data_IF_825489083232
#
_entry.id   IF_825489083232
#
_cell.length_a   1.000
_cell.length_b   1.000
_cell.length_c   1.000
_cell.angle_alpha   90.00
_cell.angle_beta   90.00
_cell.angle_gamma   90.00
#
_symmetry.space_group_name_H-M   'P 1'
#
loop_
_entity.id
_entity.type
_entity.pdbx_description
1 polymer ?
#
# COMPACT_ATOMS: atom_id res chain seq x y z
N UNK A 1 28.50 20.37 -24.75
CA UNK A 1 28.11 20.84 -23.38
C UNK A 1 27.15 19.45 -22.87
N UNK A 2 26.52 19.08 -23.23
CA UNK A 2 25.58 17.96 -23.21
C UNK A 2 25.74 16.79 -22.26
N UNK A 3 27.02 16.11 -22.61
CA UNK A 3 27.93 15.83 -21.98
C UNK A 3 28.20 15.19 -20.41
N UNK A 4 28.35 16.89 -19.97
CA UNK A 4 28.38 17.05 -18.65
C UNK A 4 27.52 17.27 -18.01
N UNK A 5 26.35 17.44 -18.32
CA UNK A 5 25.02 17.60 -17.93
C UNK A 5 24.61 16.49 -17.11
N UNK A 6 24.61 15.30 -17.83
CA UNK A 6 24.08 14.00 -17.68
C UNK A 6 25.10 13.35 -16.62
N UNK A 7 26.56 13.46 -16.87
CA UNK A 7 26.85 12.76 -16.00
C UNK A 7 27.18 13.15 -14.39
N UNK A 8 26.79 14.59 -14.37
CA UNK A 8 26.41 15.13 -12.63
C UNK A 8 25.04 14.78 -12.32
N UNK A 9 23.82 14.34 -13.44
CA UNK A 9 22.63 14.09 -12.74
C UNK A 9 22.92 12.43 -12.54
N UNK A 10 24.06 11.34 -13.43
CA UNK A 10 24.05 10.37 -12.98
C UNK A 10 24.83 10.14 -11.51
N UNK A 11 25.71 11.26 -11.11
CA UNK A 11 26.22 11.21 -9.93
C UNK A 11 25.26 11.04 -8.87
N UNK A 12 24.57 12.21 -8.64
CA UNK A 12 23.44 12.52 -7.76
C UNK A 12 22.57 10.86 -7.54
N UNK A 13 22.02 10.59 -8.73
CA UNK A 13 21.03 9.81 -9.08
C UNK A 13 21.69 8.29 -8.14
N UNK A 14 22.54 8.14 -8.63
CA UNK A 14 23.31 6.82 -7.78
C UNK A 14 23.24 7.41 -5.91
N UNK A 15 23.80 8.45 -6.06
CA UNK A 15 24.10 8.71 -4.84
C UNK A 15 22.81 8.49 -3.83
N UNK A 16 21.77 8.91 -4.61
CA UNK A 16 20.40 8.92 -3.53
C UNK A 16 20.01 7.17 -3.40
N UNK A 17 20.31 6.52 -4.30
CA UNK A 17 20.26 5.19 -4.36
C UNK A 17 21.05 4.55 -3.25
N UNK A 18 22.53 5.09 -3.63
CA UNK A 18 23.32 4.34 -2.47
C UNK A 18 23.10 4.66 -0.77
N UNK A 19 22.32 6.16 -0.89
CA UNK A 19 22.56 6.66 0.66
C UNK A 19 21.24 6.20 1.11
N UNK A 20 20.50 5.86 0.43
CA UNK A 20 19.04 5.29 0.61
C UNK A 20 19.43 3.56 1.64
N UNK A 21 19.84 2.76 0.72
CA UNK A 21 20.29 1.92 0.90
C UNK A 21 21.14 1.51 1.94
N UNK A 22 22.81 2.85 2.48
CA UNK A 22 23.14 2.74 3.81
C UNK A 22 22.59 3.21 4.64
N UNK A 23 21.65 4.22 4.23
CA UNK A 23 20.60 4.46 5.81
C UNK A 23 19.97 3.61 6.42
N UNK A 24 20.35 3.48 7.75
CA UNK A 24 19.58 3.62 8.66
C UNK A 24 18.74 4.36 9.86
N UNK A 25 17.72 3.61 10.04
CA UNK A 25 16.87 4.30 11.49
C UNK A 25 17.34 3.84 12.61
N UNK A 26 17.09 4.57 13.80
CA UNK A 26 17.27 4.72 14.95
C UNK A 26 17.05 3.11 15.01
N UNK A 27 15.92 2.89 14.59
CA UNK A 27 14.87 1.09 15.14
C UNK A 27 16.20 0.35 14.38
N UNK A 28 16.83 0.29 13.46
CA UNK A 28 17.82 -0.50 12.51
C UNK A 28 17.06 -0.93 11.27
N UNK A 29 16.02 -0.40 10.64
CA UNK A 29 14.83 -0.33 9.74
C UNK A 29 16.18 0.19 8.92
N UNK A 30 15.96 0.46 7.33
CA UNK A 30 15.90 0.90 6.16
C UNK A 30 14.78 2.06 6.03
N UNK A 31 15.38 3.49 5.36
CA UNK A 31 14.17 4.48 5.22
C UNK A 31 12.62 3.92 4.18
N UNK A 32 11.66 4.08 4.54
CA UNK A 32 10.67 3.60 3.56
C UNK A 32 10.55 4.99 2.29
N UNK A 33 11.33 5.08 1.54
CA UNK A 33 10.94 6.07 0.45
C UNK A 33 10.44 5.61 -0.66
N UNK A 34 9.36 6.03 -1.32
CA UNK A 34 9.09 6.03 -2.32
C UNK A 34 9.13 7.27 -3.14
N UNK A 35 9.26 7.15 -4.70
CA UNK A 35 9.73 7.74 -5.79
C UNK A 35 8.31 7.72 -6.92
N UNK A 36 7.76 8.36 -7.14
CA UNK A 36 6.47 8.06 -7.38
C UNK A 36 6.85 9.02 -8.87
N UNK A 37 6.29 8.02 -10.16
CA UNK A 37 6.94 9.09 -11.71
C UNK A 37 5.68 9.20 -12.29
N UNK A 38 5.62 9.65 -11.76
CA UNK A 38 4.25 10.72 -12.72
C UNK A 38 3.89 11.87 -13.53
N UNK A 39 3.77 11.52 -14.78
CA UNK A 39 4.24 12.79 -15.91
C UNK A 39 2.77 13.64 -15.95
N UNK A 40 1.62 12.93 -15.47
CA UNK A 40 0.63 14.16 -14.86
C UNK A 40 0.34 15.21 -13.77
N UNK A 41 1.90 15.43 -13.46
CA UNK A 41 2.39 16.11 -12.28
C UNK A 41 2.54 17.56 -12.42
N UNK A 42 2.95 17.65 -14.38
CA UNK A 42 3.78 18.69 -14.90
C UNK A 42 2.42 19.12 -15.07
N UNK A 43 2.78 21.07 -14.97
CA UNK A 43 2.01 21.64 -15.59
C UNK A 43 1.81 22.33 -16.98
N UNK A 44 2.88 22.19 -17.41
CA UNK A 44 3.08 22.50 -18.83
C UNK A 44 3.79 21.43 -19.56
N UNK A 45 3.89 21.22 -21.22
CA UNK A 45 4.39 20.43 -21.78
C UNK A 45 5.69 20.46 -21.72
N UNK A 46 6.93 21.40 -21.22
CA UNK A 46 8.08 21.75 -21.36
C UNK A 46 8.43 20.76 -19.86
N UNK A 47 7.52 21.30 -18.84
CA UNK A 47 7.88 20.54 -17.49
C UNK A 47 7.86 19.00 -17.79
N UNK A 48 6.61 18.43 -18.63
CA UNK A 48 6.43 16.85 -18.28
C UNK A 48 7.76 16.43 -19.73
N UNK A 49 8.66 17.12 -20.40
CA UNK A 49 9.42 16.56 -21.26
C UNK A 49 10.58 16.55 -19.96
N UNK A 50 11.11 17.41 -19.63
CA UNK A 50 11.56 17.58 -18.13
C UNK A 50 11.48 16.28 -17.42
N UNK A 51 10.27 16.02 -17.08
CA UNK A 51 9.97 15.25 -16.27
C UNK A 51 10.22 13.73 -16.50
N UNK A 52 9.83 13.41 -18.25
CA UNK A 52 10.27 12.27 -18.21
C UNK A 52 11.80 11.86 -18.43
N UNK A 53 12.57 12.64 -19.38
CA UNK A 53 13.92 12.56 -18.77
C UNK A 53 14.45 12.20 -17.59
N UNK A 54 13.65 12.49 -16.47
CA UNK A 54 13.93 12.48 -14.88
C UNK A 54 13.72 10.97 -14.77
N UNK A 55 12.23 10.25 -15.39
CA UNK A 55 11.51 9.63 -14.56
C UNK A 55 12.30 8.19 -15.66
N UNK A 56 13.13 8.80 -17.29
CA UNK A 56 13.70 7.24 -17.91
C UNK A 56 15.06 7.39 -17.18
N UNK A 57 16.27 8.10 -16.24
CA UNK A 57 17.17 8.24 -16.02
C UNK A 57 16.61 7.51 -14.53
N UNK A 58 15.94 7.49 -13.97
CA UNK A 58 15.48 6.61 -13.04
C UNK A 58 15.24 5.73 -13.25
N UNK A 59 14.44 5.01 -13.81
CA UNK A 59 14.26 3.39 -14.40
C UNK A 59 15.70 3.06 -14.68
N UNK A 60 16.57 3.64 -15.71
CA UNK A 60 18.00 3.12 -16.57
C UNK A 60 18.83 2.76 -14.67
N UNK A 61 19.05 3.64 -13.80
CA UNK A 61 19.96 3.27 -12.61
C UNK A 61 18.94 2.41 -12.26
N UNK A 62 18.22 2.31 -11.95
CA UNK A 62 17.36 1.04 -11.37
C UNK A 62 17.47 -0.19 -12.20
N UNK A 63 17.55 -0.19 -13.26
CA UNK A 63 17.78 -1.34 -14.19
C UNK A 63 19.17 -1.80 -14.34
N UNK A 64 19.82 -0.70 -13.86
CA UNK A 64 21.16 -1.21 -13.47
C UNK A 64 21.71 -1.77 -12.42
N UNK A 65 21.29 -1.00 -10.60
CA UNK A 65 21.14 -1.42 -9.48
C UNK A 65 22.83 -0.83 -8.89
N UNK A 66 22.56 -1.41 -8.33
CA UNK A 66 24.41 -0.78 -6.90
C UNK A 66 24.66 -1.96 -7.13
N UNK A 67 26.00 -1.80 -6.81
CA UNK A 67 27.40 -2.39 -6.74
C UNK A 67 27.21 -2.53 -4.71
N UNK A 68 27.11 -3.75 -4.64
CA UNK A 68 27.44 -4.29 -3.02
C UNK A 68 28.87 -4.31 -3.01
N UNK A 69 29.58 -4.36 -1.46
CA UNK A 69 30.99 -4.75 -1.30
C UNK A 69 32.18 -5.23 -1.94
N UNK A 70 30.99 -6.67 -2.32
CA UNK A 70 31.96 -7.31 -3.16
C UNK A 70 32.03 -7.14 -4.75
N UNK A 71 31.31 -6.05 -5.39
CA UNK A 71 31.34 -5.67 -6.61
C UNK A 71 30.35 -6.13 -7.50
N UNK A 72 29.35 -6.63 -6.69
CA UNK A 72 27.88 -7.38 -7.50
C UNK A 72 26.82 -6.64 -7.89
N UNK A 73 26.93 -6.47 -8.87
CA UNK A 73 25.07 -5.39 -9.12
C UNK A 73 24.26 -6.28 -8.30
N UNK A 74 23.39 -5.54 -7.39
CA UNK A 74 22.44 -6.12 -6.41
C UNK A 74 21.37 -5.00 -7.00
N UNK A 75 19.79 -5.47 -6.63
CA UNK A 75 18.70 -4.32 -6.96
C UNK A 75 18.30 -3.96 -5.30
N UNK A 76 18.45 -2.69 -5.18
CA UNK A 76 18.08 -1.89 -3.88
C UNK A 76 16.51 -2.00 -3.43
N UNK A 77 16.67 -2.50 -2.13
CA UNK A 77 14.82 -2.44 -2.17
C UNK A 77 13.97 -0.99 -2.04
N UNK A 78 15.28 -0.13 -1.54
CA UNK A 78 14.59 1.47 -1.69
C UNK A 78 15.67 2.20 -2.19
N UNK A 79 14.87 3.56 -2.70
CA UNK A 79 13.45 3.86 -2.97
C UNK A 79 12.86 2.88 -3.55
N UNK A 80 11.38 2.50 -3.02
CA UNK A 80 10.84 2.39 -4.01
C UNK A 80 10.04 2.84 -5.02
N UNK A 81 10.09 2.73 -6.29
CA UNK A 81 9.66 3.39 -7.31
C UNK A 81 8.43 2.78 -7.88
N UNK A 82 7.38 3.60 -7.98
CA UNK A 82 5.91 3.38 -8.19
C UNK A 82 5.77 4.00 -9.98
N UNK A 83 5.75 3.58 -11.15
CA UNK A 83 5.51 3.67 -12.25
C UNK A 83 3.45 3.96 -12.72
N UNK A 84 3.55 5.51 -13.18
CA UNK A 84 2.33 5.94 -13.21
C UNK A 84 1.87 5.59 -15.30
N UNK A 85 0.91 4.25 -15.19
CA UNK A 85 0.36 4.09 -16.15
C UNK A 85 -0.73 5.40 -16.73
N UNK A 86 -0.84 5.97 -17.84
CA UNK A 86 -1.17 7.09 -18.57
C UNK A 86 -1.69 6.76 -19.97
N UNK A 87 -2.79 7.63 -20.30
CA UNK A 87 -3.20 7.49 -21.93
C UNK A 87 -1.85 7.42 -22.71
N UNK A 88 -0.74 8.57 -22.71
CA UNK A 88 -0.29 8.87 -23.31
C UNK A 88 1.18 7.89 -23.08
N UNK A 89 1.45 7.20 -22.50
CA UNK A 89 2.41 6.39 -22.61
C UNK A 89 2.03 4.46 -22.22
N UNK A 90 0.59 4.25 -22.52
CA UNK A 90 0.15 2.74 -22.37
C UNK A 90 -0.34 1.90 -23.57
N UNK A 91 0.15 2.81 -25.01
CA UNK A 91 0.09 2.07 -26.21
C UNK A 91 0.99 2.27 -27.09
N UNK A 92 1.49 0.99 -27.86
CA UNK A 92 2.57 1.89 -28.63
C UNK A 92 2.26 2.85 -30.07
N UNK A 93 2.86 3.69 -29.77
CA UNK A 93 2.83 5.00 -31.14
C UNK A 93 2.39 6.24 -30.02
N UNK A 94 2.30 6.13 -28.24
CA UNK A 94 2.40 6.83 -27.84
C UNK A 94 3.39 7.68 -27.47
N UNK A 95 3.60 9.01 -27.16
CA UNK A 95 4.60 9.94 -27.00
C UNK A 95 5.73 9.56 -25.79
N UNK A 96 5.22 9.18 -24.92
CA UNK A 96 5.88 8.55 -23.72
C UNK A 96 5.93 7.35 -23.42
N UNK A 97 5.47 6.42 -24.53
CA UNK A 97 5.37 4.88 -24.20
C UNK A 97 6.71 3.72 -24.28
N UNK A 98 7.79 4.56 -24.85
CA UNK A 98 9.28 4.25 -24.91
C UNK A 98 9.70 3.86 -23.03
N UNK A 99 8.99 4.75 -22.27
CA UNK A 99 9.16 4.71 -20.75
C UNK A 99 8.41 4.28 -19.89
N UNK A 100 7.33 3.15 -20.67
CA UNK A 100 6.57 1.80 -20.52
C UNK A 100 7.76 0.65 -20.54
N UNK A 101 8.22 0.81 -22.01
CA UNK A 101 8.51 -0.61 -22.53
C UNK A 101 9.96 -0.50 -21.66
N UNK A 102 10.50 0.87 -21.22
CA UNK A 102 12.31 0.66 -20.34
C UNK A 102 11.87 0.08 -18.55
N UNK A 103 10.30 1.16 -18.44
CA UNK A 103 9.69 0.16 -17.27
C UNK A 103 9.56 -1.68 -17.14
N UNK A 104 9.12 -1.84 -18.19
CA UNK A 104 8.97 -3.11 -18.32
C UNK A 104 10.35 -3.99 -18.09
N UNK A 105 10.97 -3.53 -19.19
CA UNK A 105 12.77 -4.30 -19.15
C UNK A 105 13.28 -4.00 -17.70
N UNK A 106 12.73 -2.76 -17.09
CA UNK A 106 13.77 -3.09 -15.58
C UNK A 106 12.70 -4.45 -14.48
N UNK A 107 11.15 -4.35 -14.62
CA UNK A 107 10.83 -5.08 -14.15
C UNK A 107 10.72 -6.30 -14.20
N UNK A 108 11.42 -6.80 -15.36
CA UNK A 108 11.69 -8.37 -15.59
C UNK A 108 13.31 -8.68 -15.09
N UNK A 109 13.97 -7.27 -14.77
CA UNK A 109 15.27 -7.62 -14.42
C UNK A 109 15.69 -7.32 -13.15
N UNK A 110 14.59 -6.74 -12.39
CA UNK A 110 14.65 -6.13 -10.96
C UNK A 110 13.44 -6.48 -10.32
N UNK A 111 12.26 -6.59 -10.50
CA UNK A 111 11.00 -7.16 -9.98
C UNK A 111 10.03 -5.21 -9.53
N UNK A 112 11.09 -4.52 -9.96
CA UNK A 112 10.27 -3.05 -10.33
C UNK A 112 11.10 -2.28 -11.32
N UNK A 113 9.81 -1.39 -11.61
CA UNK A 113 8.93 -0.42 -10.61
C UNK A 113 7.45 -1.07 -10.28
N UNK A 114 6.93 -0.85 -9.41
CA UNK A 114 5.31 -1.42 -9.34
C UNK A 114 4.42 -0.54 -9.90
N UNK A 115 3.87 -0.63 -10.39
CA UNK A 115 2.70 -0.04 -11.41
C UNK A 115 0.83 0.53 -10.75
N UNK A 116 1.19 1.46 -11.37
CA UNK A 116 -0.58 2.35 -11.02
C UNK A 116 -1.20 2.89 -12.20
N UNK A 117 -2.66 2.49 -12.52
CA UNK A 117 -3.18 2.94 -13.59
C UNK A 117 -3.94 4.64 -12.92
N UNK A 118 -3.42 5.47 -13.60
CA UNK A 118 -4.00 6.99 -13.71
C UNK A 118 -5.55 6.78 -13.38
N UNK A 119 -5.82 6.29 -14.01
CA UNK A 119 -7.32 6.38 -15.04
C UNK A 119 -8.03 5.56 -13.40
N UNK A 120 -7.29 4.38 -13.28
CA UNK A 120 -8.54 4.06 -11.83
C UNK A 120 -8.12 4.61 -10.28
N UNK A 121 -6.84 5.01 -10.51
CA UNK A 121 -7.11 5.99 -9.48
C UNK A 121 -7.69 6.95 -9.55
N UNK A 122 -8.17 7.85 -10.68
CA UNK A 122 -8.96 9.11 -11.03
C UNK A 122 -10.62 8.74 -10.68
N UNK A 123 -10.95 6.84 -10.79
CA UNK A 123 -12.30 6.97 -10.70
C UNK A 123 -12.37 6.29 -9.55
N UNK A 124 -11.34 5.97 -8.53
CA UNK A 124 -11.62 5.56 -6.99
C UNK A 124 -11.61 6.94 -6.08
N UNK A 125 -10.43 7.59 -6.02
CA UNK A 125 -9.77 8.42 -5.29
C UNK A 125 -9.80 10.30 -5.75
N UNK A 126 -10.68 10.05 -6.73
CA UNK A 126 -11.13 11.87 -6.86
C UNK A 126 -12.41 12.19 -6.03
N UNK A 127 -12.44 13.46 -6.00
CA UNK A 127 -13.81 13.50 -5.41
C UNK A 127 -14.70 13.52 -6.29
N UNK A 128 -16.19 13.96 -5.85
CA UNK A 128 -17.18 14.38 -6.64
C UNK A 128 -17.40 15.37 -7.75
N UNK A 129 -16.61 16.55 -7.60
CA UNK A 129 -16.48 17.11 -8.57
C UNK A 129 -15.49 16.92 -9.18
N UNK A 130 -14.58 16.13 -9.62
CA UNK A 130 -13.78 15.44 -10.79
C UNK A 130 -12.39 16.23 -10.51
N UNK A 131 -12.55 16.87 -9.34
CA UNK A 131 -11.00 17.73 -9.10
C UNK A 131 -10.28 16.33 -8.83
N UNK A 132 -8.88 16.37 -9.02
CA UNK A 132 -8.02 15.42 -8.31
C UNK A 132 -6.63 15.00 -9.10
N UNK A 133 -5.82 14.56 -8.42
CA UNK A 133 -4.76 14.13 -9.34
C UNK A 133 -4.38 12.65 -8.67
N UNK A 134 -3.31 11.75 -9.48
CA UNK A 134 -3.10 10.77 -8.96
C UNK A 134 -2.22 11.13 -8.01
N UNK A 135 -2.01 9.60 -6.92
CA UNK A 135 -1.14 10.69 -6.03
C UNK A 135 -0.32 9.22 -5.21
N UNK A 136 0.52 9.50 -4.79
CA UNK A 136 1.24 8.29 -4.38
C UNK A 136 0.87 7.49 -3.16
N UNK A 137 1.12 6.23 -3.34
CA UNK A 137 0.96 5.47 -1.92
C UNK A 137 2.08 5.90 -1.18
N UNK A 138 1.90 5.16 0.80
CA UNK A 138 3.28 5.48 1.16
C UNK A 138 4.01 4.35 1.98
N UNK A 139 5.20 3.86 1.39
CA UNK A 139 5.82 2.85 1.55
C UNK A 139 5.72 1.95 0.46
N UNK A 140 4.57 0.64 0.39
CA UNK A 140 4.83 -0.17 -0.47
C UNK A 140 3.22 -0.31 -1.22
N UNK A 141 2.21 0.48 -0.50
CA UNK A 141 0.41 0.29 -0.46
C UNK A 141 0.08 0.80 -0.12
N UNK A 142 -0.30 1.72 1.58
CA UNK A 142 -0.56 2.88 2.15
C UNK A 142 -1.41 3.68 1.42
N UNK A 143 -2.22 3.77 1.12
CA UNK A 143 -3.06 5.44 0.97
C UNK A 143 -3.97 5.48 1.25
N UNK A 144 -3.61 6.73 1.17
CA UNK A 144 -3.93 8.03 2.33
C UNK A 144 -5.91 7.76 1.84
N UNK A 145 -6.94 8.42 2.52
CA UNK A 145 -8.17 8.46 1.96
C UNK A 145 -8.29 9.97 0.75
N UNK A 146 -8.96 10.52 0.49
CA UNK A 146 -9.77 11.28 -0.56
C UNK A 146 -9.58 12.68 0.49
N UNK A 147 -9.30 13.99 0.57
CA UNK A 147 -8.82 14.93 1.50
C UNK A 147 -9.27 16.18 1.12
N UNK A 148 -9.94 16.95 1.40
CA UNK A 148 -10.60 18.50 0.74
C UNK A 148 -10.01 19.19 2.47
N UNK A 149 -9.00 20.08 1.81
CA UNK A 149 -8.42 20.82 3.26
C UNK A 149 -9.95 21.84 2.92
N UNK A 150 -10.17 22.50 4.74
CA UNK A 150 -10.89 23.13 4.76
C UNK A 150 -10.83 24.78 4.88
N UNK A 151 -9.79 25.70 4.79
CA UNK A 151 -9.17 26.34 4.77
C UNK A 151 -9.17 27.04 3.43
N UNK A 152 -8.69 25.84 2.01
CA UNK A 152 -8.49 26.24 0.96
C UNK A 152 -9.94 25.49 -0.09
N UNK A 153 -10.90 24.92 0.47
CA UNK A 153 -11.52 24.49 -0.23
C UNK A 153 -11.04 23.33 -1.47
N UNK A 154 -9.55 22.76 -1.57
CA UNK A 154 -8.78 22.31 -2.03
C UNK A 154 -8.43 20.89 -2.03
N UNK A 155 -8.03 20.01 -2.77
CA UNK A 155 -7.99 18.25 -2.61
C UNK A 155 -6.06 19.18 -2.02
N UNK A 156 -6.16 17.61 -1.06
CA UNK A 156 -4.77 17.96 -0.23
C UNK A 156 -4.16 16.65 -0.48
N UNK A 157 -3.03 16.60 -0.89
CA UNK A 157 -2.40 15.06 -1.31
C UNK A 157 -1.12 14.60 -0.71
N UNK A 158 -0.67 15.74 0.18
CA UNK A 158 0.85 16.04 0.45
C UNK A 158 0.86 16.19 2.17
N UNK A 159 1.95 15.87 2.56
CA UNK A 159 2.25 16.61 4.00
C UNK A 159 0.89 15.77 5.19
N UNK A 160 0.64 14.76 4.52
CA UNK A 160 -0.52 13.78 5.34
C UNK A 160 -0.03 12.64 5.76
N UNK A 161 -0.69 11.64 6.94
CA UNK A 161 -0.11 10.58 7.16
C UNK A 161 -1.04 9.59 7.59
N UNK A 162 -0.70 8.33 8.01
CA UNK A 162 -1.21 7.29 8.92
C UNK A 162 -0.97 7.48 10.35
N UNK A 163 -1.87 7.36 11.35
CA UNK A 163 -1.49 7.06 12.54
C UNK A 163 -0.97 5.65 12.90
N UNK A 164 -1.35 4.56 12.14
CA UNK A 164 -1.21 3.38 12.74
C UNK A 164 -2.45 2.68 12.20
N UNK A 165 -1.81 1.08 11.95
CA UNK A 165 -2.71 0.38 11.57
C UNK A 165 -2.87 -1.08 12.80
N UNK A 166 -4.05 -1.66 12.85
CA UNK A 166 -4.30 -2.87 13.75
C UNK A 166 -4.65 -3.83 12.42
N UNK A 167 -4.70 -5.52 12.97
CA UNK A 167 -4.70 -6.18 11.35
C UNK A 167 -5.16 -7.11 11.96
N UNK A 168 -6.24 -7.30 12.01
CA UNK A 168 -7.34 -8.80 12.05
C UNK A 168 -7.14 -9.69 11.50
N UNK A 169 -6.72 -10.94 12.30
CA UNK A 169 -6.58 -11.98 11.85
C UNK A 169 -8.17 -13.34 11.45
N UNK A 170 -8.24 -12.97 10.15
CA UNK A 170 -9.99 -13.57 9.53
C UNK A 170 -9.63 -15.47 9.93
N UNK A 171 -8.32 -15.53 10.12
CA UNK A 171 -8.45 -17.56 10.08
C UNK A 171 -8.62 -17.68 11.33
N UNK A 172 -8.59 -17.15 12.56
CA UNK A 172 -9.11 -17.30 13.78
C UNK A 172 -10.26 -16.99 14.58
N UNK A 173 -11.01 -16.05 13.49
CA UNK A 173 -12.60 -15.83 13.36
C UNK A 173 -13.07 -17.02 12.90
N UNK A 174 -12.63 -17.63 11.80
CA UNK A 174 -13.09 -18.53 10.91
C UNK A 174 -13.05 -20.35 12.10
N UNK A 175 -11.49 -20.21 12.48
CA UNK A 175 -11.43 -21.20 13.57
C UNK A 175 -12.45 -21.09 15.12
N UNK A 176 -12.33 -20.23 15.12
CA UNK A 176 -13.40 -19.97 16.55
C UNK A 176 -14.30 -19.78 16.17
N UNK A 177 -14.98 -19.97 15.02
CA UNK A 177 -16.75 -20.46 14.58
C UNK A 177 -17.02 -21.98 14.44
N UNK A 178 -15.84 -22.36 14.51
CA UNK A 178 -16.03 -23.69 14.07
C UNK A 178 -16.87 -24.30 12.54
N UNK A 179 -16.87 -23.31 12.13
CA UNK A 179 -17.39 -23.62 10.51
C UNK A 179 -19.19 -23.32 11.05
N UNK A 180 -19.59 -22.74 11.71
CA UNK A 180 -20.76 -21.91 12.09
C UNK A 180 -20.91 -20.60 11.63
N UNK A 181 -21.82 -20.50 10.35
CA UNK A 181 -21.82 -19.10 9.69
C UNK A 181 -22.02 -17.88 11.06
N UNK A 182 -23.30 -18.02 11.81
CA UNK A 182 -23.80 -17.35 12.61
C UNK A 182 -22.90 -17.05 14.08
N UNK A 183 -22.35 -18.26 14.42
CA UNK A 183 -21.60 -17.47 15.34
C UNK A 183 -20.08 -17.60 14.48
N UNK A 184 -19.61 -17.04 13.39
CA UNK A 184 -18.58 -16.99 12.72
C UNK A 184 -18.94 -14.94 12.73
N UNK A 185 -20.21 -14.67 12.19
CA UNK A 185 -20.19 -13.33 12.36
C UNK A 185 -20.58 -12.37 13.20
N UNK A 186 -20.80 -13.03 14.44
CA UNK A 186 -20.57 -12.63 15.93
C UNK A 186 -19.59 -12.60 16.67
N UNK A 187 -18.70 -13.75 16.44
CA UNK A 187 -17.21 -13.48 16.88
C UNK A 187 -16.83 -12.24 15.62
N UNK A 188 -16.56 -12.59 14.81
CA UNK A 188 -15.92 -11.25 13.52
C UNK A 188 -16.55 -9.69 14.38
N UNK A 189 -17.45 -9.46 14.60
CA UNK A 189 -17.80 -8.20 15.41
C UNK A 189 -17.32 -7.61 16.71
N UNK A 190 -17.05 -9.01 17.06
CA UNK A 190 -16.41 -9.22 18.84
C UNK A 190 -14.95 -8.99 18.49
N UNK A 191 -14.34 -9.52 17.35
CA UNK A 191 -13.12 -9.09 17.27
C UNK A 191 -12.94 -7.53 16.48
N UNK A 192 -13.54 -7.40 15.74
CA UNK A 192 -13.98 -5.77 14.95
C UNK A 192 -13.95 -4.82 15.98
N UNK A 193 -14.65 -5.25 17.20
CA UNK A 193 -14.54 -4.25 18.43
C UNK A 193 -13.23 -4.17 19.04
N UNK A 194 -12.62 -5.29 19.07
CA UNK A 194 -11.78 -5.06 19.92
C UNK A 194 -10.09 -4.13 18.72
N UNK A 195 -10.43 -4.47 17.59
CA UNK A 195 -9.43 -4.01 17.22
C UNK A 195 -9.79 -2.30 16.76
N UNK A 196 -10.98 -1.84 16.91
CA UNK A 196 -11.78 -0.85 16.93
C UNK A 196 -10.77 -0.19 18.34
N UNK A 197 -11.19 -0.57 19.44
CA UNK A 197 -10.35 -0.05 20.43
C UNK A 197 -9.26 0.02 20.63
N UNK A 198 -8.31 -1.15 19.72
CA UNK A 198 -6.79 -0.96 19.68
C UNK A 198 -6.60 0.19 18.65
N UNK A 199 -7.26 0.64 17.83
CA UNK A 199 -7.01 1.85 16.97
C UNK A 199 -7.38 3.21 17.90
N UNK A 200 -8.55 2.96 18.23
CA UNK A 200 -8.50 4.20 19.82
C UNK A 200 -7.05 4.49 20.61
N UNK A 201 -6.88 3.46 20.87
CA UNK A 201 -5.72 3.84 21.85
C UNK A 201 -4.37 4.06 21.22
N UNK A 202 -4.76 3.70 20.26
CA UNK A 202 -3.26 4.44 19.29
C UNK A 202 -3.98 5.78 18.83
N UNK A 203 -4.57 6.38 18.46
CA UNK A 203 -4.93 7.70 18.36
C UNK A 203 -4.88 8.47 19.76
N UNK A 204 -5.47 7.98 20.87
CA UNK A 204 -5.95 8.58 21.86
C UNK A 204 -3.41 8.68 22.56
N UNK A 205 -3.00 7.93 22.12
CA UNK A 205 -1.62 8.40 22.24
C UNK A 205 -1.08 9.57 21.29
N UNK A 206 -1.28 9.55 20.79
CA UNK A 206 -1.27 10.74 19.79
C UNK A 206 -1.52 12.38 20.48
N UNK A 207 -2.83 11.96 20.67
CA UNK A 207 -3.62 13.86 21.46
C UNK A 207 -2.29 14.18 22.73
N UNK A 208 -2.36 15.44 22.11
CA UNK A 208 -2.02 16.71 23.05
C UNK A 208 -0.21 16.46 22.59
N UNK A 209 0.60 15.20 21.90
CA UNK A 209 1.97 15.76 21.32
C UNK A 209 2.41 16.75 20.91
N UNK A 210 3.01 17.65 21.66
CA UNK A 210 3.57 19.30 20.98
C UNK A 210 4.43 18.38 19.93
N UNK A 211 4.59 19.67 18.79
CA UNK A 211 4.72 19.86 16.92
C UNK A 211 6.64 19.84 17.43
N UNK A 212 7.06 20.24 18.71
CA UNK A 212 8.51 19.96 19.17
C UNK A 212 9.02 18.50 19.49
N UNK A 213 7.72 17.77 19.62
CA UNK A 213 8.13 15.96 19.49
C UNK A 213 8.92 15.54 18.33
N UNK A 214 8.96 16.30 17.36
CA UNK A 214 9.50 15.91 15.91
C UNK A 214 9.41 17.14 15.04
N UNK A 215 10.10 18.05 15.11
CA UNK A 215 10.09 19.48 14.43
C UNK A 215 10.39 19.37 12.92
N UNK A 216 11.11 18.23 12.48
CA UNK A 216 10.81 18.00 11.10
C UNK A 216 9.87 17.97 10.87
N UNK A 217 9.17 16.91 11.08
CA UNK A 217 7.45 16.59 10.55
C UNK A 217 6.53 17.68 11.32
N UNK A 218 7.00 18.22 11.76
CA UNK A 218 5.32 18.82 12.03
C UNK A 218 5.64 20.66 12.54
N UNK A 219 6.82 21.18 12.17
CA UNK A 219 7.30 22.51 12.07
C UNK A 219 7.62 22.76 10.68
N UNK A 220 8.15 21.93 10.18
CA UNK A 220 9.82 22.20 9.14
C UNK A 220 8.64 21.52 7.66
N UNK A 221 7.80 21.36 7.65
CA UNK A 221 6.80 21.32 6.44
C UNK A 221 6.75 19.80 5.93
N UNK A 222 7.41 18.71 6.64
CA UNK A 222 7.40 17.12 5.72
C UNK A 222 6.60 16.99 5.89
N UNK A 223 5.29 16.96 6.62
CA UNK A 223 3.92 17.03 7.07
C UNK A 223 3.12 18.08 7.60
N UNK A 224 3.62 18.62 8.47
CA UNK A 224 2.94 19.86 8.50
C UNK A 224 3.86 21.29 8.87
N UNK A 225 2.88 22.39 8.85
CA UNK A 225 3.79 23.77 9.59
C UNK A 225 3.31 24.72 10.89
N UNK A 226 3.46 23.61 11.89
CA UNK A 226 2.73 23.92 13.16
C UNK A 226 3.71 24.75 13.70
N UNK A 227 2.85 25.77 14.38
CA UNK A 227 4.35 26.45 15.49
C UNK A 227 4.59 25.86 16.42
N UNK A 228 5.56 26.19 17.06
CA UNK A 228 6.58 25.85 18.24
C UNK A 228 5.52 25.75 19.27
N UNK A 229 5.57 24.54 19.91
CA UNK A 229 4.71 23.79 20.95
C UNK A 229 2.79 23.86 20.63
N UNK A 230 2.80 23.95 19.27
CA UNK A 230 1.58 23.85 18.77
C UNK A 230 1.58 21.93 19.02
N UNK A 231 0.16 22.11 19.05
CA UNK A 231 -0.43 20.62 19.67
C UNK A 231 -0.59 19.41 18.54
N UNK A 232 -0.36 18.68 17.34
CA UNK A 232 -0.82 18.21 16.59
C UNK A 232 -2.45 17.41 16.88
N UNK A 233 -3.08 17.71 17.64
CA UNK A 233 -4.48 17.27 17.82
C UNK A 233 -5.23 17.46 16.10
N UNK A 234 -5.32 18.37 15.82
CA UNK A 234 -5.83 19.07 14.54
C UNK A 234 -5.89 17.88 13.56
N UNK A 235 -4.56 17.60 13.07
CA UNK A 235 -4.22 17.15 12.34
C UNK A 235 -4.40 14.91 12.21
N UNK A 236 -5.07 15.25 13.39
CA UNK A 236 -5.79 13.74 13.68
C UNK A 236 -6.92 13.30 13.49
N UNK A 237 -7.70 14.77 12.94
CA UNK A 237 -9.24 14.43 12.99
C UNK A 237 -9.51 15.32 11.73
N UNK A 238 -10.99 15.22 11.09
CA UNK A 238 -11.21 15.44 9.99
C UNK A 238 -10.83 14.79 8.63
N UNK A 239 -10.11 13.72 8.71
CA UNK A 239 -9.81 13.13 7.74
C UNK A 239 -8.16 13.54 7.27
N UNK A 240 -7.41 14.23 7.83
CA UNK A 240 -6.65 15.00 7.62
C UNK A 240 -5.11 13.98 7.27
N UNK A 241 -5.24 12.97 8.55
CA UNK A 241 -4.76 11.62 8.61
C UNK A 241 -5.58 10.59 8.59
N UNK A 242 -5.25 9.33 8.11
CA UNK A 242 -5.86 8.33 8.49
C UNK A 242 -5.63 7.36 9.43
N UNK A 243 -6.42 6.34 9.97
CA UNK A 243 -6.29 5.17 10.88
C UNK A 243 -6.86 3.67 10.10
N UNK A 244 -6.10 2.79 10.15
CA UNK A 244 -6.10 1.65 9.24
C UNK A 244 -6.80 0.49 9.98
N UNK A 245 -7.47 -0.56 9.45
CA UNK A 245 -7.73 -1.42 10.25
C UNK A 245 -7.59 -2.58 8.78
N UNK A 246 -6.46 -3.16 9.25
CA UNK A 246 -5.87 -4.33 8.23
C UNK A 246 -6.40 -5.64 8.48
N UNK A 247 -6.25 -6.38 7.48
CA UNK A 247 -6.62 -7.62 7.49
C UNK A 247 -5.69 -8.85 6.67
N UNK A 248 -5.77 -10.06 7.29
CA UNK A 248 -5.12 -11.18 6.77
C UNK A 248 -5.59 -12.38 6.87
N UNK A 249 -5.31 -13.44 5.94
CA UNK A 249 -6.46 -14.80 5.72
C UNK A 249 -7.33 -14.96 5.33
N UNK A 250 -7.84 -13.99 4.61
CA UNK A 250 -9.31 -14.47 3.60
C UNK A 250 -9.06 -15.47 2.97
N UNK A 251 -8.39 -16.05 2.16
CA UNK A 251 -8.28 -17.38 1.24
C UNK A 251 -8.72 -18.56 2.97
N UNK A 252 -8.01 -18.48 3.43
CA UNK A 252 -7.77 -19.38 4.83
C UNK A 252 -9.27 -19.35 5.40
N UNK A 253 -9.19 -18.34 5.76
CA UNK A 253 -10.81 -17.86 6.25
C UNK A 253 -12.20 -18.81 5.47
N UNK A 254 -11.92 -18.17 4.24
CA UNK A 254 -13.23 -18.57 2.99
C UNK A 254 -12.96 -20.41 3.09
N UNK A 255 -12.19 -21.21 2.59
CA UNK A 255 -11.93 -21.88 2.58
C UNK A 255 -12.19 -22.98 3.93
N UNK A 256 -11.84 -22.53 5.19
CA UNK A 256 -12.47 -23.22 6.42
C UNK A 256 -14.26 -23.08 6.49
N UNK A 257 -14.33 -22.39 5.83
CA UNK A 257 -16.20 -21.58 6.65
C UNK A 257 -16.88 -22.70 5.27
N UNK A 258 -16.28 -22.57 3.81
CA UNK A 258 -17.12 -23.10 2.91
C UNK A 258 -16.70 -24.25 2.38
N UNK A 259 -15.69 -25.45 2.69
CA UNK A 259 -14.47 -25.87 1.72
C UNK A 259 -14.05 -25.33 0.40
N UNK A 260 -13.96 -24.51 -0.13
CA UNK A 260 -13.39 -24.10 -1.38
C UNK A 260 -12.72 -22.58 -1.40
N UNK A 261 -11.94 -22.83 -2.02
CA UNK A 261 -11.17 -20.83 -2.15
C UNK A 261 -11.87 -20.29 -1.80
N UNK A 262 -11.25 -18.98 -2.18
CA UNK A 262 -11.94 -17.69 -2.40
C UNK A 262 -12.56 -17.18 -3.37
N UNK A 263 -11.56 -18.33 -4.61
CA UNK A 263 -11.49 -17.95 -6.52
C UNK A 263 -12.60 -18.59 -6.70
N UNK A 264 -13.44 -19.66 -5.92
CA UNK A 264 -14.66 -20.71 -6.07
C UNK A 264 -15.89 -19.50 -6.69
N UNK A 265 -16.19 -19.80 -7.93
CA UNK A 265 -17.35 -18.94 -7.66
C UNK A 265 -18.38 -18.42 -6.35
N UNK A 266 -18.87 -20.04 -5.83
CA UNK A 266 -19.36 -20.21 -4.99
C UNK A 266 -19.37 -19.83 -3.30
N UNK A 267 -17.75 -19.53 -3.40
CA UNK A 267 -17.34 -19.00 -2.40
C UNK A 267 -16.69 -17.45 -2.07
N UNK A 268 -16.69 -16.96 -3.68
CA UNK A 268 -16.56 -15.68 -3.58
C UNK A 268 -17.44 -14.86 -3.32
N UNK A 269 -18.90 -14.91 -3.06
CA UNK A 269 -19.56 -14.03 -2.51
C UNK A 269 -19.43 -14.13 -1.09
N UNK A 270 -19.12 -14.96 -0.11
CA UNK A 270 -18.67 -15.11 0.99
C UNK A 270 -17.61 -14.20 1.59
N UNK A 271 -16.56 -14.28 0.71
CA UNK A 271 -15.38 -13.50 0.52
C UNK A 271 -15.73 -11.98 0.51
N UNK A 272 -16.86 -11.16 -0.15
CA UNK A 272 -16.67 -10.00 -0.76
C UNK A 272 -17.75 -9.76 0.79
N UNK A 273 -18.36 -10.21 1.06
CA UNK A 273 -19.28 -9.84 2.04
C UNK A 273 -18.20 -10.16 3.50
N UNK A 274 -17.61 -10.68 3.65
CA UNK A 274 -16.64 -10.34 5.30
C UNK A 274 -15.74 -9.07 4.37
N UNK A 275 -14.82 -8.90 3.31
CA UNK A 275 -14.28 -7.73 2.79
C UNK A 275 -15.74 -6.31 3.16
N UNK A 276 -16.28 -6.36 2.22
CA UNK A 276 -17.51 -5.35 2.76
C UNK A 276 -17.95 -5.01 4.19
N UNK A 277 -18.22 -6.29 5.20
CA UNK A 277 -18.63 -6.03 6.64
C UNK A 277 -17.63 -5.26 7.57
N UNK A 278 -16.08 -5.71 7.35
CA UNK A 278 -14.97 -4.63 7.40
C UNK A 278 -15.15 -3.24 6.87
N UNK A 279 -15.25 -2.67 5.68
CA UNK A 279 -15.83 -1.76 4.95
C UNK A 279 -16.52 -0.71 5.67
N UNK A 280 -17.88 -1.58 5.89
CA UNK A 280 -19.13 -0.51 6.67
C UNK A 280 -18.96 0.07 8.38
N UNK A 281 -17.98 -1.34 8.66
CA UNK A 281 -17.50 -0.43 10.24
C UNK A 281 -16.23 -0.04 10.09
N UNK A 282 -15.65 0.67 9.25
CA UNK A 282 -14.81 1.76 8.85
C UNK A 282 -15.56 2.71 8.91
N UNK A 283 -16.64 2.69 7.93
CA UNK A 283 -17.34 4.10 7.60
C UNK A 283 -18.63 4.19 8.88
N UNK A 284 -18.78 3.34 9.39
CA UNK A 284 -19.59 3.68 10.70
C UNK A 284 -18.67 4.28 11.82
N UNK A 285 -17.44 3.68 12.19
CA UNK A 285 -16.40 4.77 12.97
C UNK A 285 -15.95 5.97 12.38
N UNK A 286 -15.93 5.99 11.01
CA UNK A 286 -15.66 7.38 10.52
C UNK A 286 -16.94 8.15 11.00
N UNK A 287 -17.89 8.23 10.66
CA UNK A 287 -19.25 8.85 11.18
C UNK A 287 -19.16 9.22 12.55
N UNK A 288 -19.05 8.14 13.40
CA UNK A 288 -19.51 8.69 14.90
C UNK A 288 -18.18 9.02 15.26
N UNK A 289 -16.83 9.02 15.07
CA UNK A 289 -15.71 9.37 15.82
C UNK A 289 -15.11 10.72 14.83
N UNK A 290 -15.01 11.33 13.67
CA UNK A 290 -14.81 12.23 13.07
C UNK A 290 -12.82 12.12 12.51
N UNK A 291 -13.05 10.34 12.32
CA UNK A 291 -11.41 10.10 12.19
C UNK A 291 -11.86 8.97 10.87
N UNK A 292 -10.51 9.14 10.15
CA UNK A 292 -10.75 8.75 8.88
C UNK A 292 -10.26 7.07 9.03
N UNK A 293 -11.38 6.34 9.44
CA UNK A 293 -10.69 4.89 9.19
C UNK A 293 -10.81 4.15 8.01
N UNK A 294 -10.36 3.51 7.52
CA UNK A 294 -9.82 3.09 6.44
C UNK A 294 -9.09 1.68 6.18
N UNK A 295 -9.92 0.70 5.28
CA UNK A 295 -9.75 -1.09 5.41
C UNK A 295 -8.47 -1.03 4.43
N UNK A 296 -7.41 -1.80 4.54
CA UNK A 296 -6.24 -1.71 4.22
C UNK A 296 -5.54 -3.56 4.19
N UNK A 297 -5.11 -3.70 2.82
CA UNK A 297 -4.69 -5.00 2.39
C UNK A 297 -3.02 -4.81 2.96
N UNK A 298 -3.04 -5.13 4.14
CA UNK A 298 -1.71 -4.40 4.96
C UNK A 298 -0.33 -5.45 4.51
N UNK A 299 0.78 -4.87 4.41
CA UNK A 299 1.72 -5.77 3.93
C UNK A 299 2.18 -6.64 5.23
N UNK A 300 2.13 -7.31 5.37
CA UNK A 300 2.22 -8.66 6.87
C UNK A 300 3.68 -9.34 7.11
N UNK A 301 4.75 -8.88 6.13
CA UNK A 301 6.25 -9.62 5.98
C UNK A 301 5.93 -11.17 7.29
N UNK A 302 6.40 -10.37 8.30
CA UNK A 302 6.59 -11.55 9.45
C UNK A 302 5.20 -11.82 10.13
N UNK A 303 4.49 -10.86 10.20
CA UNK A 303 3.48 -10.88 10.68
C UNK A 303 2.31 -12.44 10.50
N UNK A 304 2.21 -12.53 9.24
CA UNK A 304 2.41 -13.99 8.56
C UNK A 304 2.04 -15.07 9.06
N UNK A 305 3.88 -15.21 9.33
CA UNK A 305 4.26 -16.55 10.26
C UNK A 305 4.20 -16.12 12.08
N UNK A 306 3.91 -15.07 12.20
CA UNK A 306 3.39 -15.04 14.08
C UNK A 306 1.87 -15.21 14.09
N UNK A 307 1.11 -15.16 13.06
CA UNK A 307 -0.18 -15.67 13.37
C UNK A 307 -0.85 -17.07 12.80
N UNK A 308 0.48 -17.61 12.05
CA UNK A 308 0.12 -18.92 11.61
C UNK A 308 0.86 -19.94 12.90
N UNK A 309 1.45 -19.42 13.54
CA UNK A 309 2.47 -20.00 14.83
C UNK A 309 1.30 -19.84 15.50
N UNK A 310 0.49 -18.39 16.07
CA UNK A 310 -0.67 -18.57 17.31
C UNK A 310 -1.74 -19.61 16.75
N UNK A 311 -2.13 -19.71 15.59
CA UNK A 311 -3.25 -20.16 15.39
C UNK A 311 -2.91 -22.30 15.37
N UNK A 312 -1.70 -22.13 15.15
CA UNK A 312 -1.07 -23.58 15.57
C UNK A 312 -1.39 -24.06 16.63
N UNK A 313 -0.84 -22.96 17.87
CA UNK A 313 -0.59 -23.21 19.25
C UNK A 313 -2.13 -23.47 19.54
N UNK A 314 -3.74 -22.81 19.52
CA UNK A 314 -4.28 -22.58 19.74
C UNK A 314 -5.54 -23.24 19.09
N UNK A 315 -5.26 -24.06 18.08
CA UNK A 315 -6.51 -24.98 17.50
C UNK A 315 -5.52 -26.20 16.85
N UNK A 316 -4.42 -26.47 16.66
CA UNK A 316 -3.35 -26.95 15.96
C UNK A 316 -2.82 -27.19 14.77
N UNK A 317 -2.70 -28.37 14.17
CA UNK A 317 -2.94 -28.10 12.52
C UNK A 317 -4.23 -28.83 11.89
N UNK A 318 -4.34 -27.88 11.16
CA UNK A 318 -5.79 -28.18 10.63
C UNK A 318 -5.49 -28.48 8.97
N UNK A 319 -5.72 -29.43 8.38
CA UNK A 319 -5.54 -29.09 7.35
C UNK A 319 -5.58 -28.37 6.26
N UNK A 320 -4.57 -27.83 5.27
CA UNK A 320 -5.05 -26.56 4.34
C UNK A 320 -5.20 -25.61 4.75
N UNK A 321 -5.36 -25.18 6.17
CA UNK A 321 -5.27 -23.82 6.99
C UNK A 321 -4.34 -23.73 7.81
N UNK A 322 -3.95 -24.70 9.05
CA UNK A 322 -2.60 -24.04 10.12
C UNK A 322 -1.62 -24.88 9.78
N UNK A 323 -1.56 -26.03 8.51
CA UNK A 323 -0.85 -26.89 8.28
C UNK A 323 0.81 -26.14 7.26
N UNK A 324 0.64 -24.88 6.98
CA UNK A 324 1.62 -23.99 6.95
C UNK A 324 2.48 -23.32 7.70
N UNK A 325 3.94 -22.59 8.15
CA UNK A 325 4.00 -21.94 8.54
C UNK A 325 3.96 -20.33 8.26
N UNK A 326 2.90 -20.18 7.36
CA UNK A 326 2.19 -18.74 7.33
C UNK A 326 0.79 -18.39 6.90
N UNK A 327 0.28 -17.21 7.34
CA UNK A 327 -1.60 -17.39 6.36
C UNK A 327 -1.31 -16.61 5.20
N UNK A 328 -1.98 -17.06 4.41
CA UNK A 328 -2.10 -15.61 2.84
C UNK A 328 -2.18 -14.22 3.18
N UNK A 329 -1.50 -13.49 2.60
CA UNK A 329 -1.44 -12.05 2.76
C UNK A 329 -3.27 -11.53 2.70
N UNK A 330 -3.42 -10.73 3.46
CA UNK A 330 -4.87 -9.61 2.65
C UNK A 330 -5.56 -10.80 1.97
N UNK A 331 -6.24 -10.48 0.68
CA UNK A 331 -7.09 -10.92 -0.30
C UNK A 331 -6.51 -11.90 -1.18
N UNK A 332 -4.82 -11.94 -1.19
CA UNK A 332 -4.29 -12.73 -2.41
C UNK A 332 -4.77 -14.28 -2.91
N UNK A 333 -4.58 -14.35 -3.98
CA UNK A 333 -4.74 -15.61 -4.18
C UNK A 333 -3.85 -16.56 -3.79
N UNK A 334 -4.06 -17.61 -3.16
CA UNK A 334 -3.46 -18.52 -2.39
C UNK A 334 -1.97 -19.18 -3.83
N UNK A 335 -0.94 -19.09 -3.11
CA UNK A 335 0.41 -19.56 -4.25
C UNK A 335 0.17 -20.96 -4.83
N UNK A 336 -0.59 -21.63 -4.20
CA UNK A 336 -0.79 -22.98 -4.76
C UNK A 336 -1.82 -23.26 -5.65
N UNK A 337 -2.34 -22.43 -6.10
CA UNK A 337 -3.70 -22.03 -7.21
C UNK A 337 -3.00 -21.91 -8.52
N UNK A 338 -3.30 -22.37 -9.79
CA UNK A 338 -2.97 -21.74 -11.24
C UNK A 338 -3.70 -21.07 -11.66
N UNK A 339 -3.58 -20.37 -11.92
CA UNK A 339 -4.41 -19.15 -12.21
C UNK A 339 -3.52 -18.58 -13.01
N UNK A 340 -4.00 -18.06 -14.46
CA UNK A 340 -2.95 -16.64 -15.16
C UNK A 340 -2.83 -15.22 -14.64
N UNK A 341 -2.05 -14.88 -14.99
CA UNK A 341 -1.91 -13.33 -14.64
C UNK A 341 -3.40 -12.11 -14.90
N UNK A 342 -3.84 -12.46 -15.65
CA UNK A 342 -4.99 -11.28 -16.03
C UNK A 342 -6.14 -12.04 -15.42
N UNK A 343 -6.76 -12.92 -15.44
CA UNK A 343 -7.51 -13.79 -14.43
C UNK A 343 -7.41 -13.52 -12.85
N UNK A 344 -6.34 -13.74 -12.39
CA UNK A 344 -5.78 -13.05 -11.11
C UNK A 344 -5.90 -12.05 -10.93
N UNK A 345 -5.01 -11.04 -11.87
CA UNK A 345 -5.64 -9.15 -11.70
C UNK A 345 -7.17 -8.97 -11.90
N UNK A 346 -7.82 -9.66 -12.40
CA UNK A 346 -9.41 -9.43 -12.62
C UNK A 346 -10.11 -9.55 -11.57
N UNK A 347 -9.60 -11.03 -10.91
CA UNK A 347 -10.26 -11.21 -9.35
C UNK A 347 -10.11 -10.60 -8.56
N UNK A 348 -8.62 -10.15 -8.16
CA UNK A 348 -8.09 -9.19 -7.10
C UNK A 348 -8.69 -8.04 -7.08
N UNK A 349 -9.01 -7.57 -8.13
CA UNK A 349 -9.40 -5.92 -8.16
C UNK A 349 -10.69 -6.25 -7.88
N UNK A 350 -11.50 -6.82 -7.52
CA UNK A 350 -12.72 -6.57 -6.35
C UNK A 350 -12.27 -6.41 -5.56
N UNK A 351 -11.58 -7.31 -4.61
CA UNK A 351 -10.84 -6.79 -3.38
C UNK A 351 -10.44 -5.70 -2.99
N UNK A 352 -9.30 -5.03 -4.27
CA UNK A 352 -8.59 -3.97 -3.95
C UNK A 352 -9.80 -2.72 -3.80
N UNK A 353 -10.92 -2.63 -4.78
CA UNK A 353 -11.94 -1.45 -4.56
C UNK A 353 -12.47 -1.89 -3.35
N UNK A 354 -12.24 -3.03 -2.34
CA UNK A 354 -13.04 -2.71 -0.78
C UNK A 354 -11.67 -2.30 0.37
N UNK A 355 -10.96 -2.25 -0.52
CA UNK A 355 -9.48 -1.72 0.31
C UNK A 355 -9.16 -0.05 0.15
N UNK A 356 -9.64 0.37 0.25
CA UNK A 356 -9.91 2.50 0.02
C UNK A 356 -8.38 2.53 0.37
N UNK A 357 -7.73 1.96 1.66
CA UNK A 357 -6.40 2.20 2.47
C UNK A 357 -5.34 1.88 1.51
N UNK A 358 -5.45 1.08 0.64
CA UNK A 358 -4.68 0.76 -0.28
C UNK A 358 -4.71 -0.72 0.08
N UNK A 359 -4.03 -1.65 -1.25
CA UNK A 359 -3.88 -2.77 -1.62
C UNK A 359 -2.87 -3.05 -2.64
N UNK A 360 -1.99 -4.08 -3.03
CA UNK A 360 -1.47 -4.55 -3.81
C UNK A 360 -1.52 -6.22 -4.57
N UNK A 361 -1.90 -6.36 -5.80
CA UNK A 361 -1.10 -7.32 -6.10
C UNK A 361 -0.28 -7.76 -6.89
N UNK A 362 0.06 -9.14 -6.46
CA UNK A 362 1.40 -9.46 -7.25
C UNK A 362 1.19 -10.33 -8.35
N UNK A 363 2.18 -10.39 -9.45
CA UNK A 363 2.28 -11.47 -10.63
C UNK A 363 3.23 -12.43 -10.42
N UNK A 364 3.07 -13.37 -9.86
CA UNK A 364 4.31 -14.41 -10.07
C UNK A 364 4.72 -14.93 -11.73
N UNK A 365 5.71 -14.59 -12.06
CA UNK A 365 5.76 -14.86 -13.69
C UNK A 365 6.93 -16.36 -13.42
N UNK A 366 6.71 -17.36 -13.95
CA UNK A 366 7.37 -18.90 -13.92
C UNK A 366 9.04 -18.47 -14.69
N UNK A 367 9.87 -18.90 -14.18
CA UNK A 367 11.07 -18.42 -14.50
C UNK A 367 11.18 -19.35 -16.05
N UNK A 368 11.15 -18.31 -17.10
CA UNK A 368 11.45 -18.75 -18.56
C UNK A 368 13.05 -19.03 -18.62
N UNK A 369 13.26 -20.27 -18.86
CA UNK A 369 14.62 -20.62 -19.57
C UNK A 369 14.60 -20.56 -20.56
#
# INVERSE_FOLDING_TARGET
DQPRSRGLGDVYKRQIQYQVVTLMTTNGQAPFITVFMYLGEARNPQEKADLAIIIEETIRQRYQGVKNEAGVWITPAFPKLIYVLEEDNIHPGDPYYYLTELAAKCTAKRMVPDYISEKKMLELKVDKNGEGHCYTCMGCRSFLTPYVDPETGKPKYYGRFNQGVVTINLVDVALSSGGNFEKFWKIFDERLDLCHRALQARHKRLLGTPSDAAPILWQYGALARLKKGEKIDKLLFGGYSTISLGYAGLYECVKYMTGKSHTDAGAKPFALSVMQHMNDKCNEWKKAENMDYSLYGTPLESTTYKFAKCLQKRFGIVPGITDKNYITNSYHVHVSEHIDAFTKLKFESEFQKLSPGGAISYVEVPNMQ
#
